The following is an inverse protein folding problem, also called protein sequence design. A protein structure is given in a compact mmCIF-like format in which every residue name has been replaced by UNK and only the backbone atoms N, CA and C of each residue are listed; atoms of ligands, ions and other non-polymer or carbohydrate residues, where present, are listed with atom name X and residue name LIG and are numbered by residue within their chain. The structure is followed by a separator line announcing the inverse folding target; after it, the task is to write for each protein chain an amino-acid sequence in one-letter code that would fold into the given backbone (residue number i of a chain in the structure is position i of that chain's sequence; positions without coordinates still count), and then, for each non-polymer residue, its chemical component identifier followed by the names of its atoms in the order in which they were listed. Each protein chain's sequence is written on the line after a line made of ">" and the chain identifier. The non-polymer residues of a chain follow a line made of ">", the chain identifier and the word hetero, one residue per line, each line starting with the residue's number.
data_IF_214100800077
#
_entry.id   IF_214100800077
#
_cell.length_a   1.000
_cell.length_b   1.000
_cell.length_c   1.000
_cell.angle_alpha   90.00
_cell.angle_beta   90.00
_cell.angle_gamma   90.00
#
_symmetry.space_group_name_H-M   'P 1'
#
loop_
_entity.id
_entity.type
_entity.pdbx_description
1 polymer ?
#
# COMPACT_ATOMS: atom_id res chain seq x y z
N UNK A 1 -4.93 -17.84 10.95
CA UNK A 1 -3.57 -17.63 9.71
C UNK A 1 -4.07 -16.74 8.58
N UNK A 2 -3.98 -15.71 8.75
CA UNK A 2 -4.55 -14.78 7.55
C UNK A 2 -3.68 -15.41 6.04
N UNK A 3 -4.72 -15.28 4.84
CA UNK A 3 -4.34 -15.90 3.82
C UNK A 3 -4.33 -14.49 3.12
N UNK A 4 -2.72 -14.41 2.65
CA UNK A 4 -2.68 -13.04 1.35
C UNK A 4 -1.59 -13.41 0.30
N UNK A 5 -1.84 -14.23 -0.39
CA UNK A 5 -1.27 -15.04 -1.87
C UNK A 5 -1.63 -14.13 -2.94
N UNK A 6 -2.39 -13.10 -2.66
CA UNK A 6 -2.87 -12.82 -3.93
C UNK A 6 -1.96 -11.33 -4.79
N UNK A 7 -1.48 -11.25 -5.68
CA UNK A 7 -0.89 -9.21 -6.02
C UNK A 7 -1.68 -8.70 -6.85
N UNK A 8 -1.68 -7.49 -6.42
CA UNK A 8 -3.08 -7.02 -7.23
C UNK A 8 -2.01 -5.74 -8.26
N UNK A 9 -2.68 -6.42 -9.70
CA UNK A 9 -1.86 -6.40 -10.62
C UNK A 9 -3.10 -5.62 -11.94
N UNK A 10 -2.84 -4.62 -12.18
CA UNK A 10 -3.22 -4.49 -13.41
C UNK A 10 -5.43 -4.45 -13.42
N UNK A 11 -5.30 -3.51 -11.62
CA UNK A 11 -6.64 -3.48 -11.43
C UNK A 11 -7.13 -5.42 -10.79
N UNK A 12 -6.67 -5.76 -10.90
CA UNK A 12 -7.00 -7.08 -10.04
C UNK A 12 -5.94 -7.75 -9.51
N UNK A 13 -7.01 -8.86 -8.40
CA UNK A 13 -6.47 -10.13 -7.53
C UNK A 13 -5.62 -10.57 -8.24
N UNK A 14 -4.74 -11.22 -8.77
CA UNK A 14 -4.24 -12.15 -9.35
C UNK A 14 -3.08 -13.19 -8.53
N UNK A 15 -3.26 -14.69 -8.79
CA UNK A 15 -1.93 -15.75 -8.18
C UNK A 15 -0.45 -15.19 -9.00
N UNK A 16 0.44 -15.39 -7.68
CA UNK A 16 1.59 -15.71 -8.45
C UNK A 16 2.03 -16.59 -9.47
N UNK A 17 2.94 -16.61 -10.39
CA UNK A 17 2.87 -17.97 -11.80
C UNK A 17 3.91 -18.84 -10.74
N UNK A 18 4.81 -18.33 -10.53
CA UNK A 18 5.79 -19.14 -9.76
C UNK A 18 4.98 -19.06 -7.82
N UNK A 19 4.71 -20.27 -7.63
CA UNK A 19 3.39 -20.86 -6.17
C UNK A 19 4.42 -20.87 -5.34
N UNK A 20 5.57 -19.82 -5.14
CA UNK A 20 6.37 -19.73 -3.57
C UNK A 20 5.57 -19.08 -2.66
N UNK A 21 5.42 -19.14 -1.37
CA UNK A 21 5.20 -18.77 -0.24
C UNK A 21 5.55 -18.68 1.28
N UNK A 22 5.75 -17.39 1.91
CA UNK A 22 6.48 -17.88 3.17
C UNK A 22 5.15 -17.38 4.22
N UNK A 23 6.28 -17.92 5.40
CA UNK A 23 5.31 -17.50 6.39
C UNK A 23 6.23 -16.19 7.01
N UNK A 24 4.65 -15.69 7.81
CA UNK A 24 5.07 -14.36 8.63
C UNK A 24 4.75 -14.61 9.99
N UNK A 25 5.66 -14.92 10.34
CA UNK A 25 5.69 -15.12 12.23
C UNK A 25 5.40 -13.88 12.83
N UNK A 26 4.52 -13.67 13.76
CA UNK A 26 4.00 -13.11 14.84
C UNK A 26 4.88 -12.99 15.99
N UNK A 27 5.86 -11.66 16.32
CA UNK A 27 7.10 -11.72 17.34
C UNK A 27 6.26 -11.82 18.58
N UNK A 28 5.27 -11.66 18.83
CA UNK A 28 4.71 -12.25 20.26
C UNK A 28 4.86 -12.99 20.87
N UNK A 29 4.41 -14.23 20.20
CA UNK A 29 4.31 -15.58 20.29
C UNK A 29 5.04 -16.27 19.55
N UNK A 30 5.70 -16.28 18.62
CA UNK A 30 6.44 -17.01 17.56
C UNK A 30 5.82 -17.72 16.39
N UNK A 31 4.51 -17.91 16.51
CA UNK A 31 3.33 -18.31 15.91
C UNK A 31 3.14 -17.49 14.28
N UNK A 32 2.72 -18.93 13.18
CA UNK A 32 3.02 -18.65 12.28
C UNK A 32 1.46 -17.58 12.13
N UNK A 33 1.17 -16.06 11.55
CA UNK A 33 0.16 -15.19 11.79
C UNK A 33 -0.64 -15.55 10.53
N UNK A 34 0.60 -15.12 9.35
CA UNK A 34 -0.06 -15.34 7.54
C UNK A 34 0.68 -16.10 7.14
N UNK A 35 0.53 -16.14 5.80
CA UNK A 35 1.44 -16.53 4.59
C UNK A 35 1.12 -15.53 3.42
N UNK A 36 2.35 -15.26 2.99
CA UNK A 36 2.14 -14.77 1.47
C UNK A 36 2.71 -14.95 0.79
N UNK A 37 2.55 -14.89 -0.63
CA UNK A 37 3.10 -15.22 -1.58
C UNK A 37 4.70 -14.33 -2.51
N UNK A 38 5.58 -15.31 -2.32
CA UNK A 38 6.66 -14.58 -3.37
C UNK A 38 6.54 -14.47 -4.77
N UNK A 39 7.15 -13.44 -4.96
CA UNK A 39 7.14 -12.88 -6.27
C UNK A 39 8.35 -12.89 -7.32
N UNK A 40 7.83 -14.27 -8.43
CA UNK A 40 9.06 -14.62 -9.48
C UNK A 40 9.19 -13.35 -10.34
N UNK A 41 10.50 -13.22 -11.16
CA UNK A 41 10.73 -12.43 -12.69
C UNK A 41 9.53 -12.16 -13.24
N UNK A 42 8.59 -13.08 -13.43
CA UNK A 42 7.77 -13.07 -14.44
C UNK A 42 6.41 -12.07 -13.57
N UNK A 43 5.77 -12.37 -12.46
CA UNK A 43 5.18 -11.02 -11.75
C UNK A 43 5.24 -9.77 -11.77
N UNK A 44 7.06 -9.57 -11.06
CA UNK A 44 7.76 -8.44 -11.40
C UNK A 44 7.24 -7.73 -12.95
N UNK A 45 7.90 -8.35 -13.96
CA UNK A 45 8.00 -8.08 -15.27
C UNK A 45 5.90 -7.80 -15.82
N UNK A 46 4.84 -8.59 -15.34
CA UNK A 46 3.80 -8.23 -15.72
C UNK A 46 3.31 -7.08 -14.87
N UNK A 47 4.00 -6.88 -13.25
CA UNK A 47 3.70 -5.42 -12.67
C UNK A 47 4.03 -4.56 -13.37
N UNK A 48 5.20 -4.39 -13.52
CA UNK A 48 6.10 -3.02 -14.47
C UNK A 48 5.41 -2.93 -15.93
N UNK A 49 5.01 -3.96 -16.54
CA UNK A 49 4.92 -3.41 -18.26
C UNK A 49 2.79 -3.06 -17.66
N UNK A 50 2.11 -3.57 -16.56
CA UNK A 50 1.25 -2.86 -16.56
C UNK A 50 0.92 -1.48 -15.74
N UNK A 51 2.19 -1.18 -15.01
CA UNK A 51 2.29 0.34 -14.66
C UNK A 51 2.79 1.04 -15.70
N UNK A 52 3.68 0.72 -16.75
CA UNK A 52 3.87 1.41 -17.65
C UNK A 52 2.87 1.77 -18.85
N UNK A 53 1.96 0.83 -19.00
CA UNK A 53 0.64 0.85 -19.32
C UNK A 53 -0.04 1.81 -18.87
N UNK A 54 -0.36 1.82 -17.87
CA UNK A 54 -1.18 2.71 -16.80
C UNK A 54 -0.53 4.24 -17.04
N UNK A 55 0.83 4.48 -16.92
CA UNK A 55 1.51 5.86 -16.95
C UNK A 55 0.91 6.90 -18.18
N UNK A 56 0.80 5.62 -19.36
CA UNK A 56 0.45 6.99 -20.85
C UNK A 56 -0.35 7.63 -20.38
N UNK A 57 -1.43 7.23 -19.45
CA UNK A 57 -2.70 8.32 -19.03
C UNK A 57 -2.39 9.33 -18.05
N UNK A 58 -2.22 8.13 -16.72
CA UNK A 58 -1.50 8.48 -15.57
C UNK A 58 -0.98 10.21 -15.47
N UNK A 59 -0.07 10.31 -16.53
CA UNK A 59 0.92 11.36 -16.54
C UNK A 59 0.18 12.18 -16.86
N UNK A 60 -0.90 12.36 -17.31
CA UNK A 60 -1.64 13.86 -17.89
C UNK A 60 -2.52 14.33 -17.01
N UNK A 61 -2.89 13.10 -15.67
CA UNK A 61 -3.97 13.53 -15.40
C UNK A 61 -3.85 14.86 -14.20
N UNK A 62 -4.74 15.63 -13.95
CA UNK A 62 -4.58 16.97 -13.74
C UNK A 62 -4.23 16.72 -11.92
N UNK A 63 -3.93 18.15 -11.58
CA UNK A 63 -3.47 18.12 -10.43
C UNK A 63 -4.35 17.89 -8.95
N UNK A 64 -5.90 18.35 -9.53
CA UNK A 64 -6.97 19.25 -8.96
C UNK A 64 -7.35 17.01 -8.82
N UNK A 65 -7.44 16.14 -9.63
CA UNK A 65 -7.79 14.72 -9.58
C UNK A 65 -6.49 13.85 -9.20
N UNK A 66 -5.45 14.43 -9.06
CA UNK A 66 -4.77 13.30 -8.01
C UNK A 66 -4.93 14.06 -6.74
N UNK A 67 -5.39 15.22 -6.41
CA UNK A 67 -5.68 16.01 -4.67
C UNK A 67 -7.15 14.96 -4.25
N UNK A 68 -8.31 14.45 -5.82
CA UNK A 68 -9.15 13.78 -4.91
C UNK A 68 -9.11 12.40 -4.47
N UNK A 69 -8.03 12.03 -5.16
CA UNK A 69 -7.53 10.62 -5.11
C UNK A 69 -6.88 10.46 -3.88
N UNK A 70 -6.18 11.20 -3.58
CA UNK A 70 -5.35 11.44 -1.75
C UNK A 70 -6.87 11.65 -1.02
N UNK A 71 -7.47 12.36 -1.03
CA UNK A 71 -8.21 12.65 -0.33
C UNK A 71 -9.16 11.55 0.28
N UNK A 72 -9.65 10.79 -1.13
CA UNK A 72 -10.10 9.36 -0.88
C UNK A 72 -9.57 8.43 0.00
N UNK A 73 -8.14 8.32 -0.46
CA UNK A 73 -7.32 7.49 0.09
C UNK A 73 -7.34 7.85 1.21
N UNK A 74 -7.12 9.05 1.94
CA UNK A 74 -7.23 9.53 3.43
C UNK A 74 -8.27 9.29 4.11
N UNK A 75 -9.93 9.73 4.17
CA UNK A 75 -10.82 9.35 4.28
C UNK A 75 -11.11 7.38 4.68
N UNK A 76 -10.58 6.85 3.45
CA UNK A 76 -10.68 5.41 3.46
C UNK A 76 -9.87 4.61 4.46
N UNK A 77 -8.47 5.43 4.62
CA UNK A 77 -7.38 5.02 5.60
C UNK A 77 -8.06 4.91 6.81
N UNK A 78 -8.35 6.21 7.31
CA UNK A 78 -9.20 6.92 8.32
C UNK A 78 -10.12 5.68 9.47
N UNK A 79 -11.16 5.47 8.16
CA UNK A 79 -12.04 4.25 8.05
C UNK A 79 -11.78 3.18 8.57
N UNK A 80 -10.39 2.55 7.97
CA UNK A 80 -9.56 1.72 8.23
C UNK A 80 -8.49 1.38 9.43
N UNK A 81 -8.40 2.94 10.20
CA UNK A 81 -7.19 2.74 10.96
C UNK A 81 -7.17 1.77 12.34
N UNK A 82 -8.34 1.27 12.62
CA UNK A 82 -7.91 0.40 13.77
C UNK A 82 -7.55 -1.07 13.14
N UNK A 83 -8.43 -1.30 11.75
CA UNK A 83 -7.82 -2.66 11.14
C UNK A 83 -6.38 -2.24 11.26
N UNK A 84 -5.94 -1.58 10.43
CA UNK A 84 -3.74 -1.39 10.09
C UNK A 84 -3.60 -1.30 11.67
N UNK A 85 -3.89 -0.54 12.62
CA UNK A 85 -2.84 -0.39 13.66
C UNK A 85 -3.45 -2.11 14.12
N UNK A 86 -4.20 -3.29 14.29
CA UNK A 86 -4.13 -4.24 14.45
C UNK A 86 -3.48 -5.62 13.74
N UNK A 87 -3.11 -4.97 12.15
CA UNK A 87 -2.10 -5.15 11.56
C UNK A 87 -0.48 -6.03 11.71
N UNK A 88 -0.66 -4.63 12.49
CA UNK A 88 0.55 -3.80 12.52
C UNK A 88 1.24 -4.59 13.80
N UNK A 89 0.47 -4.53 14.77
CA UNK A 89 0.56 -5.06 16.21
C UNK A 89 0.54 -6.34 15.99
N UNK A 90 -0.15 -7.04 15.05
CA UNK A 90 -0.06 -8.56 15.11
C UNK A 90 1.46 -8.93 13.98
N UNK A 91 2.52 -8.20 13.31
CA UNK A 91 3.08 -8.27 12.61
C UNK A 91 4.59 -7.92 12.90
N UNK A 92 4.60 -6.65 13.51
CA UNK A 92 5.72 -6.05 14.11
C UNK A 92 5.28 -6.63 16.06
N UNK A 93 4.59 -7.13 16.45
CA UNK A 93 4.95 -7.36 17.87
C UNK A 93 4.79 -6.38 18.55
N UNK A 94 4.45 -5.00 18.28
CA UNK A 94 3.92 -3.70 19.03
C UNK A 94 3.30 -3.65 19.34
N UNK A 95 3.00 -3.02 20.78
CA UNK A 95 1.69 -2.78 21.59
C UNK A 95 0.53 -1.83 20.92
N UNK A 96 -0.54 -2.59 20.88
CA UNK A 96 -1.78 -2.24 20.13
C UNK A 96 -1.59 -0.46 20.27
N UNK A 97 -1.16 0.31 21.54
CA UNK A 97 -1.20 1.63 22.07
C UNK A 97 -0.46 2.24 20.69
N UNK A 98 0.81 1.53 20.94
CA UNK A 98 1.49 2.58 20.26
C UNK A 98 1.37 2.50 18.35
N UNK A 99 1.00 1.10 18.34
CA UNK A 99 0.42 0.19 16.29
C UNK A 99 -1.03 2.02 16.12
N UNK A 100 -1.36 2.18 17.58
CA UNK A 100 -2.77 2.61 16.99
C UNK A 100 -2.48 4.57 16.93
N UNK A 101 -1.36 4.91 18.36
CA UNK A 101 -1.43 6.19 18.35
C UNK A 101 -0.45 6.77 17.37
N UNK A 102 0.99 5.90 16.89
CA UNK A 102 2.20 6.39 16.10
C UNK A 102 2.17 5.46 15.36
N UNK A 103 2.39 4.50 14.72
CA UNK A 103 2.52 3.56 13.55
C UNK A 103 1.38 3.98 12.45
N UNK A 104 0.38 3.35 12.81
CA UNK A 104 -0.85 3.87 11.89
C UNK A 104 -1.28 5.43 11.77
N UNK A 105 -0.59 6.20 12.77
CA UNK A 105 -0.64 7.80 12.78
C UNK A 105 0.07 8.51 11.31
N UNK A 106 0.94 7.33 11.18
CA UNK A 106 2.79 8.15 10.63
C UNK A 106 1.77 8.03 9.39
N UNK A 107 1.01 6.76 8.81
CA UNK A 107 0.48 6.19 7.46
C UNK A 107 -0.56 7.60 7.00
N UNK A 108 -1.60 7.95 7.86
CA UNK A 108 -2.46 9.15 7.81
C UNK A 108 -1.73 10.78 7.91
N UNK A 109 -0.75 10.83 8.55
CA UNK A 109 0.26 12.08 8.33
C UNK A 109 0.77 12.15 6.63
N UNK A 110 1.77 11.22 6.84
CA UNK A 110 1.99 11.20 5.13
C UNK A 110 0.83 11.54 4.24
N UNK A 111 0.18 10.96 4.28
CA UNK A 111 -1.18 10.95 3.20
C UNK A 111 -1.26 12.39 3.13
N UNK A 112 -1.38 13.10 4.22
CA UNK A 112 -1.93 14.69 4.49
C UNK A 112 -0.88 15.84 4.04
N UNK A 113 0.07 15.10 4.35
CA UNK A 113 1.51 16.11 3.88
C UNK A 113 2.07 15.73 2.18
N UNK A 114 1.87 15.05 1.64
CA UNK A 114 1.80 14.86 0.28
C UNK A 114 0.68 15.69 -0.36
N UNK A 115 -0.57 15.56 0.39
CA UNK A 115 -1.91 16.72 -0.11
C UNK A 115 -1.31 18.02 0.31
N UNK A 116 -0.73 18.69 1.10
CA UNK A 116 -0.17 19.94 1.15
C UNK A 116 0.81 20.32 0.32
N UNK A 117 1.89 19.63 0.18
CA UNK A 117 2.42 19.97 -1.13
C UNK A 117 2.25 19.87 -2.10
N UNK A 118 1.29 19.32 -2.26
CA UNK A 118 0.61 18.97 -4.18
C UNK A 118 -0.20 19.89 -4.27
N UNK A 119 -0.95 20.63 -3.45
CA UNK A 119 -1.24 21.71 -3.02
C UNK A 119 -0.48 23.03 -3.29
N UNK A 120 0.79 23.30 -2.66
CA UNK A 120 1.34 24.16 -2.94
C UNK A 120 2.35 24.59 -3.64
N UNK A 121 2.59 23.16 -4.31
CA UNK A 121 3.68 23.43 -4.86
C UNK A 121 2.82 23.67 -6.86
N UNK A 122 3.44 24.15 -7.59
CA UNK A 122 3.71 24.36 -9.24
C UNK A 122 4.16 23.22 -9.62
N UNK A 123 3.45 22.31 -9.67
CA UNK A 123 3.93 20.94 -10.78
C UNK A 123 4.67 21.33 -11.98
N UNK A 124 5.71 21.93 -12.09
CA UNK A 124 6.11 22.21 -13.79
C UNK A 124 6.24 20.81 -14.81
N UNK A 125 5.17 20.64 -15.06
CA UNK A 125 5.07 19.66 -16.20
C UNK A 125 5.90 20.02 -17.52
N UNK A 126 7.55 19.43 -17.07
CA UNK A 126 8.16 19.82 -18.13
C UNK A 126 8.89 18.11 -17.79
N UNK A 127 8.34 17.48 -18.64
CA UNK A 127 9.43 16.50 -19.23
C UNK A 127 8.81 16.08 -20.18
N UNK A 128 9.93 16.78 -20.85
CA UNK A 128 10.66 16.68 -22.51
C UNK A 128 11.11 15.22 -22.38
#
# INVERSE_FOLDING_TARGET
>A
MLDKKLFYINGKWVSSIEPKSIQVIDPSNEEVCAEISLGGKKDVDNAVSAAKKAFESWAFTSKETRLELLEKLYVIYKKRWAEMAKIISLEMGAPMKFSTEMQAATGASHIKSFKNILKDKIFCHNVR
#
